data_IF_412055142445
#
_entry.id   IF_412055142445
#
_cell.length_a   1.000
_cell.length_b   1.000
_cell.length_c   1.000
_cell.angle_alpha   90.00
_cell.angle_beta   90.00
_cell.angle_gamma   90.00
#
_symmetry.space_group_name_H-M   'P 1'
#
loop_
_entity.id
_entity.type
_entity.pdbx_description
1 polymer ?
#
# COMPACT_ATOMS: atom_id res chain seq x y z
N UNK A 1 4.99 -10.91 -45.37
CA UNK A 1 5.70 -11.43 -45.63
C UNK A 1 7.10 -11.19 -45.89
N UNK A 2 8.15 -12.19 -45.15
CA UNK A 2 8.10 -13.30 -45.82
C UNK A 2 9.11 -14.17 -44.17
N UNK A 3 8.66 -15.77 -44.23
CA UNK A 3 9.30 -16.25 -43.12
C UNK A 3 10.66 -16.96 -43.69
N UNK A 4 11.45 -17.36 -42.58
CA UNK A 4 12.71 -18.28 -42.46
C UNK A 4 12.78 -19.59 -41.64
N UNK A 5 12.86 -20.49 -42.28
CA UNK A 5 12.47 -21.55 -41.38
C UNK A 5 13.63 -22.57 -40.72
N UNK A 6 14.13 -23.08 -40.28
CA UNK A 6 15.20 -23.70 -39.85
C UNK A 6 14.68 -25.43 -39.97
N UNK A 7 15.55 -25.73 -40.69
CA UNK A 7 15.61 -27.48 -40.95
C UNK A 7 16.85 -28.35 -40.21
N UNK A 8 16.27 -29.08 -39.39
CA UNK A 8 17.51 -30.21 -38.42
C UNK A 8 17.91 -31.31 -39.77
N UNK A 9 19.62 -31.96 -39.07
CA UNK A 9 19.99 -33.13 -40.04
C UNK A 9 20.44 -34.10 -38.78
N UNK A 10 20.40 -35.48 -38.95
CA UNK A 10 20.55 -36.57 -38.57
C UNK A 10 20.37 -37.96 -39.23
N UNK A 11 21.34 -39.01 -39.28
CA UNK A 11 21.99 -39.16 -38.43
C UNK A 11 23.34 -40.04 -39.88
N UNK A 12 24.24 -40.84 -38.95
CA UNK A 12 25.05 -41.77 -40.05
C UNK A 12 25.68 -42.67 -38.89
N UNK A 13 25.70 -43.92 -39.08
CA UNK A 13 26.31 -45.23 -38.63
C UNK A 13 27.45 -45.58 -39.42
N UNK A 14 28.85 -46.47 -39.29
CA UNK A 14 28.75 -47.15 -38.13
C UNK A 14 29.81 -48.20 -38.59
N UNK A 15 30.72 -49.06 -37.45
CA UNK A 15 30.56 -50.17 -37.44
C UNK A 15 31.57 -50.90 -36.16
N UNK A 16 31.24 -52.17 -36.13
CA UNK A 16 32.10 -52.94 -35.00
C UNK A 16 33.38 -53.53 -35.26
N UNK A 17 34.27 -53.47 -34.67
CA UNK A 17 35.12 -55.25 -34.03
C UNK A 17 35.05 -55.27 -32.31
N UNK A 18 34.88 -56.39 -32.23
CA UNK A 18 34.82 -57.03 -30.28
C UNK A 18 35.67 -58.39 -30.18
N UNK A 19 36.48 -58.03 -29.23
CA UNK A 19 37.36 -58.81 -28.53
C UNK A 19 37.14 -59.25 -27.00
N UNK A 20 36.66 -60.23 -26.54
CA UNK A 20 36.91 -61.02 -25.20
C UNK A 20 37.56 -62.13 -24.91
N UNK A 21 38.38 -62.53 -23.56
CA UNK A 21 37.81 -61.56 -22.77
C UNK A 21 39.05 -62.00 -21.72
N UNK A 22 39.75 -61.78 -20.27
CA UNK A 22 40.23 -61.82 -19.20
C UNK A 22 40.04 -61.91 -17.92
N UNK A 23 40.30 -62.89 -16.80
CA UNK A 23 39.88 -63.05 -15.54
C UNK A 23 40.83 -63.24 -14.59
N UNK A 24 40.90 -63.22 -13.38
CA UNK A 24 40.47 -62.44 -12.63
C UNK A 24 41.37 -61.75 -11.79
N UNK A 25 41.56 -61.04 -10.25
CA UNK A 25 40.27 -60.73 -9.51
C UNK A 25 40.91 -59.54 -8.57
N UNK A 26 40.37 -58.98 -7.82
CA UNK A 26 41.23 -57.73 -6.69
C UNK A 26 39.91 -56.84 -5.71
N UNK A 27 39.02 -56.62 -5.76
CA UNK A 27 38.13 -56.25 -5.02
C UNK A 27 38.86 -55.36 -4.16
N UNK A 28 39.03 -54.13 -4.29
CA UNK A 28 38.75 -53.23 -2.27
C UNK A 28 37.56 -52.04 -2.80
N UNK A 29 36.88 -52.16 -1.80
CA UNK A 29 35.62 -51.29 -1.16
C UNK A 29 36.14 -49.40 -1.79
N UNK A 30 35.02 -48.83 -2.64
CA UNK A 30 35.57 -47.59 -3.07
C UNK A 30 34.61 -47.13 -1.75
N UNK A 31 35.40 -45.90 -0.88
CA UNK A 31 34.50 -45.11 -0.26
C UNK A 31 33.78 -43.80 -0.95
N UNK A 32 32.60 -44.18 -0.85
CA UNK A 32 31.69 -42.90 -1.59
C UNK A 32 32.24 -41.51 -0.82
N UNK A 33 32.54 -40.78 -1.89
CA UNK A 33 33.09 -39.38 -1.33
C UNK A 33 31.94 -38.40 -1.45
N UNK A 34 31.56 -38.38 0.30
CA UNK A 34 29.92 -37.45 -0.14
C UNK A 34 30.91 -35.83 -0.57
N UNK A 35 30.48 -35.69 -1.66
CA UNK A 35 30.32 -34.09 -1.86
C UNK A 35 29.98 -33.57 -0.85
N UNK A 36 30.87 -32.15 -0.74
CA UNK A 36 29.74 -31.40 0.44
C UNK A 36 28.55 -30.90 0.05
N UNK A 37 27.85 -30.89 0.88
CA UNK A 37 26.15 -30.20 0.25
C UNK A 37 26.52 -28.84 0.45
N UNK A 38 25.81 -28.07 -0.55
CA UNK A 38 25.36 -26.65 -0.32
C UNK A 38 25.79 -26.13 1.58
N UNK A 39 26.67 -25.38 1.79
CA UNK A 39 26.90 -25.01 2.66
C UNK A 39 25.50 -24.04 2.84
N UNK A 40 24.70 -24.49 3.90
CA UNK A 40 23.97 -23.53 4.63
C UNK A 40 24.07 -22.18 5.61
N UNK A 41 23.94 -21.00 4.95
CA UNK A 41 24.05 -19.59 5.55
C UNK A 41 23.37 -19.98 6.94
N UNK A 42 24.35 -19.86 8.03
CA UNK A 42 23.67 -20.40 9.69
C UNK A 42 22.47 -18.31 9.20
N UNK A 43 21.16 -19.05 9.50
CA UNK A 43 20.93 -18.38 10.27
C UNK A 43 20.77 -17.42 11.39
N UNK A 44 20.99 -16.71 11.62
CA UNK A 44 21.39 -16.45 12.91
C UNK A 44 20.01 -15.85 13.37
N UNK A 45 19.61 -17.17 14.21
CA UNK A 45 18.07 -17.42 15.17
C UNK A 45 18.60 -16.48 16.28
N UNK A 46 17.33 -15.55 16.60
CA UNK A 46 17.34 -14.22 17.39
C UNK A 46 17.11 -14.82 18.40
N UNK A 47 17.91 -15.12 19.82
CA UNK A 47 18.19 -15.47 21.05
C UNK A 47 18.16 -14.47 22.09
N UNK A 48 17.95 -13.01 21.51
CA UNK A 48 18.33 -11.89 22.37
C UNK A 48 16.51 -10.95 21.55
N UNK A 49 15.33 -10.66 22.80
CA UNK A 49 14.39 -10.21 22.33
C UNK A 49 14.79 -9.02 22.13
N UNK A 50 14.21 -8.62 20.52
CA UNK A 50 14.39 -7.45 19.96
C UNK A 50 13.98 -5.96 20.52
N UNK A 51 12.63 -6.11 21.34
CA UNK A 51 13.00 -5.25 22.73
C UNK A 51 14.11 -4.71 23.66
N UNK A 52 15.13 -5.77 23.54
CA UNK A 52 16.02 -5.03 24.65
C UNK A 52 17.66 -4.37 23.07
N UNK A 53 16.75 -4.08 22.03
CA UNK A 53 17.42 -3.36 20.76
C UNK A 53 17.17 -2.00 20.44
N UNK A 54 16.08 -2.26 20.72
CA UNK A 54 14.96 -1.34 20.21
C UNK A 54 14.73 -0.38 21.25
N UNK A 55 15.44 0.08 21.85
CA UNK A 55 15.21 1.55 23.04
C UNK A 55 13.70 1.96 22.16
N UNK A 56 12.86 1.95 23.25
CA UNK A 56 11.20 2.47 22.64
C UNK A 56 11.24 3.49 21.71
N UNK A 57 10.94 3.80 20.09
CA UNK A 57 11.29 4.84 19.43
C UNK A 57 10.79 6.14 20.10
N UNK A 58 12.20 6.88 20.09
CA UNK A 58 12.54 8.21 20.66
C UNK A 58 11.45 9.48 21.15
N UNK A 59 11.26 9.72 22.21
CA UNK A 59 10.31 10.84 22.50
C UNK A 59 8.93 10.90 21.89
N UNK A 60 8.70 10.20 20.75
CA UNK A 60 7.49 10.08 20.01
C UNK A 60 6.07 9.97 20.92
N UNK A 61 6.10 9.05 21.75
CA UNK A 61 5.43 8.15 22.41
C UNK A 61 5.15 9.25 23.72
N UNK A 62 6.47 9.74 24.03
CA UNK A 62 5.92 10.70 25.52
C UNK A 62 5.43 12.13 25.22
N UNK A 63 5.00 13.05 23.89
CA UNK A 63 4.39 13.22 23.83
C UNK A 63 2.66 13.53 23.61
N UNK A 64 2.38 12.01 24.77
CA UNK A 64 1.23 11.91 24.53
C UNK A 64 -0.17 12.87 25.24
N UNK A 65 0.62 13.61 26.44
CA UNK A 65 -0.37 14.70 26.76
C UNK A 65 -0.71 15.88 25.90
N UNK A 66 0.33 15.91 24.81
CA UNK A 66 -0.36 16.99 23.74
C UNK A 66 -1.07 16.55 22.83
N UNK A 67 -1.26 15.27 22.74
CA UNK A 67 -2.16 14.35 21.53
C UNK A 67 -3.37 14.52 22.33
N UNK A 68 -3.97 14.62 23.75
CA UNK A 68 -5.18 15.16 24.02
C UNK A 68 -5.52 16.35 23.73
N UNK A 69 -4.61 17.37 23.67
CA UNK A 69 -4.85 18.54 23.28
C UNK A 69 -5.22 19.04 21.92
N UNK A 70 -4.72 18.34 21.03
CA UNK A 70 -4.46 18.07 19.45
C UNK A 70 -5.25 17.63 18.85
N UNK A 71 -6.31 16.14 19.72
CA UNK A 71 -7.24 15.95 18.81
C UNK A 71 -8.50 16.08 19.11
N UNK A 72 -8.69 16.50 20.46
CA UNK A 72 -9.82 17.98 20.62
C UNK A 72 -9.55 19.02 19.89
N UNK A 73 -8.62 19.29 19.93
CA UNK A 73 -8.12 20.48 18.94
C UNK A 73 -8.92 20.62 17.43
N UNK A 74 -7.96 19.06 16.90
CA UNK A 74 -8.73 19.01 15.25
C UNK A 74 -9.94 19.11 15.54
N UNK A 75 -11.22 17.99 16.50
CA UNK A 75 -12.55 17.83 16.88
C UNK A 75 -12.90 19.34 16.66
N UNK A 76 -12.49 20.04 17.63
CA UNK A 76 -12.75 21.56 18.24
C UNK A 76 -12.52 22.57 17.09
N UNK A 77 -11.55 22.93 15.93
CA UNK A 77 -11.28 23.22 15.27
C UNK A 77 -12.10 23.61 14.17
N UNK A 78 -13.30 22.28 14.08
CA UNK A 78 -14.17 21.70 13.43
C UNK A 78 -15.52 22.97 13.44
N UNK A 79 -15.19 23.44 14.78
CA UNK A 79 -16.65 24.50 15.74
C UNK A 79 -15.84 26.20 15.52
N UNK A 80 -14.22 26.32 14.69
CA UNK A 80 -13.83 27.37 14.97
C UNK A 80 -13.40 28.18 13.15
N UNK A 81 -14.47 27.82 12.51
CA UNK A 81 -14.26 28.55 11.29
C UNK A 81 -15.11 30.06 11.05
N UNK A 82 -16.10 29.97 12.62
CA UNK A 82 -16.92 30.90 12.19
C UNK A 82 -16.66 32.04 13.13
N UNK A 83 -15.11 32.55 13.47
CA UNK A 83 -14.61 33.63 14.33
C UNK A 83 -13.86 34.62 13.80
N UNK A 84 -13.85 34.37 12.55
CA UNK A 84 -13.35 35.66 11.87
C UNK A 84 -13.92 36.48 11.66
N UNK A 85 -13.89 37.86 12.13
CA UNK A 85 -14.86 39.19 12.14
C UNK A 85 -14.38 39.90 10.85
N UNK A 86 -14.58 39.15 9.71
CA UNK A 86 -14.92 39.60 8.49
C UNK A 86 -16.49 40.99 8.61
N UNK A 87 -16.82 41.80 7.75
CA UNK A 87 -17.88 42.13 7.52
C UNK A 87 -18.90 41.45 7.24
N UNK A 88 -20.02 41.93 7.77
CA UNK A 88 -21.57 41.59 7.61
C UNK A 88 -21.71 40.93 6.60
N UNK A 89 -21.25 39.53 6.33
CA UNK A 89 -21.75 38.47 4.81
C UNK A 89 -23.04 39.12 4.42
N UNK A 90 -23.52 39.62 3.70
CA UNK A 90 -24.92 39.84 2.98
C UNK A 90 -25.22 38.33 2.79
N UNK A 91 -26.67 38.20 3.13
CA UNK A 91 -27.08 36.81 3.11
C UNK A 91 -26.70 36.23 1.86
N UNK A 92 -26.11 35.10 2.00
CA UNK A 92 -25.92 34.12 0.77
C UNK A 92 -27.06 33.99 0.65
N UNK A 93 -27.78 33.84 -0.54
CA UNK A 93 -28.91 33.24 -0.98
C UNK A 93 -29.34 31.50 -0.71
N UNK A 94 -30.30 31.42 -0.50
CA UNK A 94 -30.33 30.01 -0.13
C UNK A 94 -29.85 29.52 -1.24
N UNK A 95 -28.96 28.16 -1.09
CA UNK A 95 -28.73 27.23 -1.96
C UNK A 95 -30.25 26.67 -2.93
N UNK A 96 -29.59 26.89 -4.36
CA UNK A 96 -30.73 27.03 -5.79
C UNK A 96 -31.80 25.50 -4.91
N UNK A 97 -33.19 26.13 -5.05
CA UNK A 97 -34.30 25.35 -4.16
C UNK A 97 -34.73 24.31 -5.52
N UNK A 98 -33.77 24.34 -6.50
CA UNK A 98 -33.84 23.30 -7.96
C UNK A 98 -32.40 22.96 -8.23
N UNK A 99 -32.16 21.65 -7.40
CA UNK A 99 -31.31 20.52 -7.65
C UNK A 99 -32.30 19.64 -8.79
N UNK A 100 -32.53 20.38 -10.03
CA UNK A 100 -33.08 19.58 -11.34
C UNK A 100 -32.79 18.30 -11.80
N UNK A 101 -32.89 17.53 -12.21
CA UNK A 101 -33.00 16.33 -12.84
C UNK A 101 -31.81 15.71 -11.86
N UNK A 102 -32.76 14.43 -11.16
CA UNK A 102 -32.06 13.47 -10.43
C UNK A 102 -31.46 12.76 -11.53
N UNK A 103 -29.94 13.22 -11.75
CA UNK A 103 -29.50 12.29 -12.91
C UNK A 103 -29.52 10.90 -13.09
N UNK A 104 -29.96 10.14 -13.66
CA UNK A 104 -30.09 9.07 -14.10
C UNK A 104 -29.00 7.99 -14.02
N UNK A 105 -28.55 7.00 -12.63
CA UNK A 105 -27.43 6.72 -12.11
C UNK A 105 -27.00 5.67 -12.97
N UNK A 106 -25.99 6.45 -13.99
CA UNK A 106 -25.40 5.55 -15.47
C UNK A 106 -24.99 4.01 -14.65
N UNK A 107 -25.32 2.95 -14.74
CA UNK A 107 -25.13 1.62 -14.31
C UNK A 107 -23.82 1.08 -14.85
N UNK A 108 -22.92 1.65 -14.71
CA UNK A 108 -21.78 1.31 -15.14
C UNK A 108 -21.31 0.31 -14.05
N UNK A 109 -20.62 -0.91 -14.67
CA UNK A 109 -20.24 -1.91 -13.78
C UNK A 109 -18.82 -1.97 -14.17
N UNK A 110 -17.68 -2.02 -13.14
CA UNK A 110 -16.24 -2.40 -13.60
C UNK A 110 -15.78 -3.76 -14.11
N UNK A 111 -14.69 -3.80 -14.31
CA UNK A 111 -14.24 -5.07 -14.60
C UNK A 111 -13.99 -5.84 -13.37
N UNK A 112 -14.64 -6.92 -13.34
CA UNK A 112 -13.89 -7.88 -12.33
C UNK A 112 -13.51 -9.35 -12.77
N UNK A 113 -12.48 -9.54 -11.78
CA UNK A 113 -11.35 -10.70 -12.51
C UNK A 113 -12.40 -12.19 -12.10
N UNK A 114 -12.86 -12.53 -13.37
CA UNK A 114 -13.10 -14.24 -13.67
C UNK A 114 -12.09 -15.14 -13.19
N UNK A 115 -10.83 -15.01 -14.02
CA UNK A 115 -9.70 -16.26 -13.12
C UNK A 115 -8.62 -15.21 -13.36
N UNK A 116 -7.83 -15.30 -12.29
CA UNK A 116 -6.59 -14.52 -12.06
C UNK A 116 -5.51 -15.62 -11.99
N UNK A 117 -4.54 -15.43 -13.13
CA UNK A 117 -3.18 -16.44 -13.08
C UNK A 117 -2.61 -16.44 -12.19
N UNK A 118 -1.84 -17.31 -11.03
CA UNK A 118 -0.93 -17.31 -10.28
C UNK A 118 0.24 -16.59 -10.47
N UNK A 119 0.88 -16.26 -10.42
CA UNK A 119 2.33 -15.53 -10.82
C UNK A 119 3.48 -16.67 -10.72
N UNK A 120 4.15 -17.23 -11.84
CA UNK A 120 5.43 -17.65 -11.41
C UNK A 120 6.69 -17.01 -10.84
N UNK A 121 6.91 -17.90 -9.34
CA UNK A 121 7.57 -17.33 -8.62
C UNK A 121 9.40 -17.54 -9.15
N UNK A 122 10.15 -16.03 -9.49
CA UNK A 122 11.51 -16.11 -10.25
C UNK A 122 11.99 -16.86 -10.05
N UNK A 123 12.61 -18.24 -10.21
CA UNK A 123 13.47 -18.92 -9.48
C UNK A 123 15.13 -18.16 -9.27
N UNK A 124 15.86 -17.05 -9.66
CA UNK A 124 16.84 -16.54 -9.29
C UNK A 124 16.04 -15.99 -7.84
N UNK A 125 15.27 -14.90 -8.12
CA UNK A 125 14.46 -14.27 -6.52
C UNK A 125 14.10 -15.42 -5.48
N UNK A 126 13.96 -16.40 -5.57
CA UNK A 126 13.51 -17.74 -4.84
C UNK A 126 15.03 -18.30 -4.17
N UNK A 127 15.85 -18.08 -5.38
CA UNK A 127 17.10 -18.90 -4.57
C UNK A 127 18.01 -17.79 -3.83
N UNK A 128 17.76 -16.66 -4.27
CA UNK A 128 18.26 -15.72 -3.21
C UNK A 128 17.42 -15.03 -1.89
N UNK A 129 16.50 -15.58 -1.98
CA UNK A 129 15.55 -15.78 -0.82
C UNK A 129 15.04 -13.84 -0.80
N UNK A 130 14.65 -13.58 -2.17
CA UNK A 130 14.08 -11.97 -2.52
C UNK A 130 13.03 -12.18 -2.27
N UNK A 131 11.94 -11.23 -1.60
CA UNK A 131 10.84 -11.15 -2.07
C UNK A 131 9.99 -9.96 -2.31
N UNK A 132 8.80 -9.53 -2.79
CA UNK A 132 8.19 -8.48 -3.36
C UNK A 132 6.97 -8.57 -3.49
N UNK A 133 6.50 -7.28 -4.26
CA UNK A 133 4.91 -7.30 -4.49
C UNK A 133 4.92 -6.46 -5.84
N UNK A 134 4.25 -6.28 -6.82
CA UNK A 134 4.14 -5.54 -8.18
C UNK A 134 2.34 -5.05 -7.74
N UNK A 135 2.65 -4.24 -8.24
CA UNK A 135 0.88 -3.27 -8.58
C UNK A 135 0.89 -3.10 -10.15
N UNK A 136 0.04 -3.82 -10.35
CA UNK A 136 0.25 -3.62 -12.26
C UNK A 136 -1.32 -2.43 -11.96
N UNK A 137 -1.33 -1.99 -13.08
CA UNK A 137 -2.72 -1.14 -13.35
C UNK A 137 -2.71 -1.30 -14.37
N UNK A 138 -3.45 -1.33 -15.44
CA UNK A 138 -4.14 -2.35 -16.88
C UNK A 138 -5.60 -1.82 -17.03
N UNK A 139 -5.75 -1.66 -18.40
CA UNK A 139 -7.11 -1.54 -19.07
C UNK A 139 -7.54 -2.86 -19.59
N UNK A 140 -9.13 -3.03 -19.41
CA UNK A 140 -9.92 -4.63 -19.73
C UNK A 140 -10.65 -3.91 -20.75
N UNK A 141 -10.39 -4.93 -21.75
CA UNK A 141 -11.41 -4.81 -23.14
C UNK A 141 -12.67 -5.11 -23.20
N UNK A 142 -13.54 -5.21 -24.06
CA UNK A 142 -14.71 -5.55 -24.31
C UNK A 142 -14.96 -7.55 -23.97
N UNK A 143 -14.01 -7.98 -24.44
CA UNK A 143 -13.68 -8.92 -24.43
C UNK A 143 -13.59 -9.64 -23.43
N UNK A 144 -12.75 -8.73 -21.76
CA UNK A 144 -12.32 -9.07 -20.98
C UNK A 144 -11.00 -9.27 -21.06
N UNK A 145 -10.11 -9.03 -21.60
CA UNK A 145 -8.79 -9.28 -21.89
C UNK A 145 -7.91 -7.63 -21.47
N UNK A 146 -6.95 -8.05 -20.36
CA UNK A 146 -6.03 -7.13 -19.88
C UNK A 146 -4.81 -6.61 -21.04
N UNK A 147 -4.41 -5.38 -21.53
CA UNK A 147 -3.80 -4.47 -22.45
C UNK A 147 -3.46 -2.98 -21.16
N UNK A 148 -2.59 -2.45 -21.88
CA UNK A 148 -1.66 -1.39 -21.57
C UNK A 148 -1.35 -1.55 -20.22
N UNK A 149 -0.73 -2.61 -19.80
CA UNK A 149 -0.26 -3.02 -18.88
C UNK A 149 1.12 -2.56 -18.34
N UNK A 150 0.61 -1.83 -17.26
CA UNK A 150 1.87 -0.98 -16.67
C UNK A 150 2.09 -1.15 -14.83
N UNK A 151 3.47 -0.94 -14.62
CA UNK A 151 3.79 -1.22 -13.14
C UNK A 151 3.96 -0.04 -12.74
N UNK A 152 3.14 0.36 -11.50
CA UNK A 152 2.78 1.72 -10.81
C UNK A 152 3.64 1.47 -9.56
N UNK A 153 3.51 0.57 -8.89
CA UNK A 153 4.02 0.38 -7.19
C UNK A 153 4.87 -0.78 -7.18
N UNK A 154 5.84 -0.99 -6.50
CA UNK A 154 6.79 -2.30 -6.34
C UNK A 154 7.30 -2.61 -5.18
N UNK A 155 7.69 -3.60 -4.37
CA UNK A 155 8.53 -3.95 -3.48
C UNK A 155 9.90 -5.17 -4.35
N UNK A 156 10.86 -4.94 -4.03
CA UNK A 156 12.27 -5.59 -4.72
C UNK A 156 12.85 -5.61 -5.71
N UNK A 157 13.46 -6.35 -7.03
CA UNK A 157 14.07 -6.51 -7.80
C UNK A 157 12.66 -6.79 -9.25
N UNK A 158 13.10 -5.85 -10.08
CA UNK A 158 12.41 -6.09 -11.53
C UNK A 158 11.59 -7.39 -12.03
N UNK A 159 13.05 -8.40 -11.24
CA UNK A 159 12.09 -9.48 -11.87
C UNK A 159 11.03 -10.36 -11.58
N UNK A 160 10.47 -9.60 -10.50
CA UNK A 160 8.84 -10.03 -9.87
C UNK A 160 7.85 -8.98 -11.26
N UNK A 161 8.12 -7.74 -11.67
CA UNK A 161 7.57 -7.04 -12.41
C UNK A 161 6.95 -8.41 -13.85
N UNK A 162 8.15 -8.43 -14.97
CA UNK A 162 7.76 -9.25 -15.51
C UNK A 162 7.08 -10.98 -15.09
N UNK A 163 7.40 -11.37 -13.92
CA UNK A 163 6.38 -12.45 -13.51
C UNK A 163 5.03 -12.07 -13.72
N UNK A 164 4.86 -10.95 -12.70
CA UNK A 164 3.61 -10.42 -12.85
C UNK A 164 2.74 -10.07 -14.04
N UNK A 165 3.32 -9.54 -14.70
CA UNK A 165 2.78 -8.84 -16.38
C UNK A 165 2.15 -10.33 -17.06
N UNK A 166 3.63 -11.53 -17.09
CA UNK A 166 2.82 -12.50 -17.74
C UNK A 166 2.15 -13.44 -16.88
N UNK A 167 1.53 -13.21 -15.86
CA UNK A 167 0.09 -13.54 -15.17
C UNK A 167 -0.83 -12.83 -15.15
N UNK A 168 -0.73 -11.61 -15.25
CA UNK A 168 -2.58 -10.46 -15.60
C UNK A 168 -2.45 -11.05 -17.45
N UNK A 169 -1.49 -11.20 -18.19
CA UNK A 169 -1.70 -11.19 -19.63
C UNK A 169 -2.69 -12.68 -20.13
N UNK A 170 -2.87 -13.55 -18.77
CA UNK A 170 -3.51 -14.97 -18.58
C UNK A 170 -4.57 -14.88 -17.80
N UNK A 171 -4.90 -13.75 -17.08
CA UNK A 171 -5.77 -13.90 -16.26
C UNK A 171 -7.41 -13.21 -17.07
N UNK A 172 -8.53 -13.32 -16.51
CA UNK A 172 -9.68 -12.86 -17.81
C UNK A 172 -10.34 -11.91 -16.71
N UNK A 173 -11.29 -11.44 -17.29
CA UNK A 173 -12.03 -10.60 -16.50
C UNK A 173 -13.54 -10.54 -17.13
N UNK A 174 -14.44 -10.41 -16.70
CA UNK A 174 -15.66 -9.94 -17.30
C UNK A 174 -15.51 -7.96 -17.66
N UNK A 175 -15.72 -7.75 -18.70
CA UNK A 175 -15.26 -6.31 -19.12
C UNK A 175 -16.25 -5.27 -18.40
N UNK A 176 -15.91 -3.73 -18.06
CA UNK A 176 -17.08 -3.16 -17.95
C UNK A 176 -17.89 -2.84 -19.01
N UNK A 177 -18.65 -2.75 -18.08
CA UNK A 177 -20.02 -2.46 -18.57
C UNK A 177 -20.82 -1.09 -18.59
N UNK A 178 -21.71 0.10 -19.39
CA UNK A 178 -21.99 1.36 -19.33
C UNK A 178 -23.45 0.79 -19.86
N UNK A 179 -24.50 1.04 -19.09
CA UNK A 179 -25.93 1.01 -19.68
C UNK A 179 -26.00 -0.58 -19.96
N UNK A 180 -25.01 -1.17 -19.45
CA UNK A 180 -25.47 -3.04 -20.07
C UNK A 180 -24.44 -3.00 -21.11
N UNK A 181 -24.10 -2.47 -21.76
CA UNK A 181 -23.11 -2.04 -23.01
C UNK A 181 -21.70 -2.79 -22.24
N UNK A 182 -20.77 -3.47 -22.99
CA UNK A 182 -19.49 -3.31 -22.59
C UNK A 182 -18.69 -2.61 -23.57
N UNK A 183 -17.37 -1.75 -22.17
CA UNK A 183 -16.83 -0.99 -22.58
C UNK A 183 -15.36 -1.12 -21.96
N UNK A 184 -14.23 -0.88 -22.98
CA UNK A 184 -13.05 -0.38 -22.07
C UNK A 184 -13.16 0.19 -20.61
N UNK A 185 -12.02 -0.65 -19.81
CA UNK A 185 -12.01 0.04 -18.55
C UNK A 185 -10.77 -0.44 -17.70
N UNK A 186 -10.45 0.82 -16.77
CA UNK A 186 -8.99 0.84 -16.17
C UNK A 186 -9.19 -0.48 -14.59
N UNK A 187 -8.59 -1.24 -14.16
CA UNK A 187 -8.24 -2.23 -13.11
C UNK A 187 -7.14 -1.72 -13.12
N UNK A 188 -6.66 -2.47 -11.67
CA UNK A 188 -5.55 -2.99 -10.64
C UNK A 188 -5.38 -4.29 -10.07
N UNK A 189 -4.31 -4.54 -9.82
CA UNK A 189 -3.73 -6.13 -9.09
C UNK A 189 -2.80 -5.70 -8.61
N UNK A 190 -2.48 -6.05 -7.45
CA UNK A 190 -1.43 -6.50 -6.42
C UNK A 190 -0.95 -8.09 -6.27
N UNK A 191 0.27 -8.67 -7.23
CA UNK A 191 0.92 -9.79 -7.30
C UNK A 191 1.93 -9.56 -5.92
N UNK A 192 1.62 -10.74 -5.15
CA UNK A 192 2.78 -10.92 -3.70
C UNK A 192 3.62 -12.10 -4.31
N UNK A 193 4.66 -11.99 -4.12
CA UNK A 193 5.51 -12.51 -3.90
C UNK A 193 6.76 -13.04 -2.84
N UNK A 194 5.61 -13.62 -1.85
CA UNK A 194 6.20 -13.93 -0.72
C UNK A 194 6.69 -15.15 -0.15
N UNK A 195 7.17 -15.38 1.06
CA UNK A 195 8.08 -16.61 1.38
C UNK A 195 7.45 -16.91 2.55
N UNK A 196 7.68 -17.54 3.76
CA UNK A 196 8.02 -18.23 5.13
C UNK A 196 9.04 -17.65 5.79
N UNK A 197 9.85 -16.40 4.71
CA UNK A 197 10.98 -16.15 5.54
C UNK A 197 11.25 -15.04 6.14
N UNK A 198 11.69 -14.77 7.38
CA UNK A 198 11.65 -13.68 8.73
C UNK A 198 13.13 -13.54 9.09
N UNK A 199 13.28 -12.55 8.47
CA UNK A 199 14.90 -12.14 8.90
C UNK A 199 15.85 -11.39 7.58
N UNK A 200 16.05 -10.60 8.20
CA UNK A 200 17.29 -9.42 7.81
C UNK A 200 18.75 -10.04 7.47
N UNK A 201 19.65 -9.77 6.14
CA UNK A 201 21.00 -9.46 5.95
C UNK A 201 21.94 -9.04 7.60
N UNK A 202 23.17 -9.38 7.33
CA UNK A 202 23.76 -9.08 8.53
C UNK A 202 24.26 -7.61 8.67
N UNK A 203 24.57 -7.53 7.24
CA UNK A 203 24.57 -5.73 7.10
C UNK A 203 23.43 -5.36 7.38
N UNK A 204 21.89 -5.11 6.53
CA UNK A 204 21.15 -4.54 6.79
C UNK A 204 20.70 -4.44 8.26
N UNK A 205 20.66 -5.70 9.02
CA UNK A 205 20.43 -5.51 10.57
C UNK A 205 21.65 -4.20 11.31
N UNK A 206 22.92 -4.50 10.81
CA UNK A 206 24.44 -3.61 11.20
C UNK A 206 23.81 -1.85 11.03
N UNK A 207 23.09 -1.66 9.80
CA UNK A 207 23.03 -0.31 8.85
C UNK A 207 21.86 -0.08 9.65
N UNK A 208 20.84 -0.27 9.44
CA UNK A 208 19.43 -0.33 10.57
C UNK A 208 19.18 0.33 11.88
N UNK A 209 20.42 -0.71 12.57
CA UNK A 209 20.38 -0.57 14.14
C UNK A 209 21.44 0.99 14.52
N UNK A 210 22.39 0.74 13.15
CA UNK A 210 22.88 2.08 13.53
C UNK A 210 22.33 3.76 13.18
N UNK A 211 21.21 3.40 12.16
CA UNK A 211 20.53 4.94 11.79
C UNK A 211 19.50 4.81 13.06
N UNK A 212 18.52 3.69 13.44
CA UNK A 212 17.64 3.56 14.80
C UNK A 212 18.34 4.54 15.68
N UNK A 213 20.07 4.21 15.95
CA UNK A 213 20.67 5.14 17.64
C UNK A 213 20.86 6.38 16.76
N UNK A 214 20.82 7.04 15.52
CA UNK A 214 21.36 8.00 14.98
C UNK A 214 20.12 8.88 15.47
N UNK A 215 18.89 8.20 15.07
CA UNK A 215 17.80 9.49 14.99
C UNK A 215 17.44 9.41 16.51
N UNK A 216 17.66 8.10 17.54
CA UNK A 216 17.98 8.62 19.14
C UNK A 216 18.71 9.07 19.29
N UNK A 217 19.57 9.16 18.90
CA UNK A 217 20.73 10.80 19.33
C UNK A 217 20.51 12.09 18.88
N UNK A 218 19.68 12.54 18.24
CA UNK A 218 19.19 13.53 17.70
C UNK A 218 20.57 13.78 16.07
N UNK A 219 21.09 12.63 15.82
CA UNK A 219 22.10 13.07 14.80
C UNK A 219 21.79 12.95 13.16
N UNK A 220 21.40 13.44 13.21
CA UNK A 220 20.74 13.82 11.87
C UNK A 220 21.80 13.43 10.97
N UNK A 221 22.72 14.21 10.59
CA UNK A 221 23.48 13.84 9.54
C UNK A 221 24.28 12.33 9.52
N UNK A 222 24.02 11.78 9.91
CA UNK A 222 24.59 10.14 10.28
C UNK A 222 22.86 9.34 10.13
N UNK A 223 21.87 9.80 10.30
CA UNK A 223 20.42 9.21 10.42
C UNK A 223 20.16 9.78 8.33
N UNK A 224 20.60 10.46 7.91
CA UNK A 224 20.30 10.46 6.77
C UNK A 224 21.61 10.02 5.95
N UNK A 225 22.67 9.68 6.18
CA UNK A 225 23.33 8.89 5.13
C UNK A 225 23.18 7.12 5.47
N UNK A 226 22.72 6.76 6.72
CA UNK A 226 22.62 5.30 7.15
C UNK A 226 21.31 4.87 6.12
N UNK A 227 20.21 5.65 6.06
CA UNK A 227 18.96 5.61 5.27
C UNK A 227 19.22 5.58 4.41
N UNK A 228 20.08 6.27 3.40
CA UNK A 228 20.31 6.15 2.08
C UNK A 228 21.18 5.19 2.03
N UNK A 229 21.97 4.57 2.90
CA UNK A 229 22.95 3.51 2.25
C UNK A 229 21.82 2.14 2.27
N UNK A 230 20.58 2.20 3.20
CA UNK A 230 19.73 1.12 3.14
C UNK A 230 18.95 1.39 1.60
N UNK A 231 18.52 2.51 1.16
CA UNK A 231 17.75 2.88 0.52
C UNK A 231 18.46 2.38 -1.16
N UNK A 232 20.10 3.07 -1.46
CA UNK A 232 20.52 2.87 -2.72
C UNK A 232 21.20 0.83 -2.23
N UNK A 233 20.96 0.25 -1.34
CA UNK A 233 21.05 -1.41 -1.31
C UNK A 233 19.36 -1.87 -1.72
N UNK A 234 18.32 -1.28 -1.55
CA UNK A 234 17.29 -1.63 -1.47
C UNK A 234 17.11 -2.97 -0.45
N UNK A 235 15.54 -3.12 0.02
CA UNK A 235 15.53 -3.88 0.86
C UNK A 235 15.41 -5.52 0.26
N UNK A 236 16.33 -6.92 0.91
CA UNK A 236 15.94 -7.86 -0.03
C UNK A 236 14.76 -8.44 0.23
N UNK A 237 13.81 -8.34 0.68
CA UNK A 237 12.63 -9.32 1.23
C UNK A 237 11.70 -8.51 2.11
N UNK A 238 10.40 -8.75 2.73
CA UNK A 238 9.55 -7.95 2.94
C UNK A 238 9.48 -7.34 4.22
N UNK A 239 10.62 -8.07 4.62
CA UNK A 239 11.03 -8.51 5.86
C UNK A 239 12.00 -6.76 6.29
N UNK A 240 12.78 -6.46 5.28
CA UNK A 240 13.55 -6.04 5.45
C UNK A 240 12.92 -4.40 5.06
N UNK A 241 12.10 -4.41 3.86
CA UNK A 241 10.93 -3.34 3.57
C UNK A 241 10.27 -2.90 4.49
N UNK A 242 9.66 -3.71 5.67
CA UNK A 242 9.06 -2.94 6.57
C UNK A 242 10.00 -2.69 7.99
N UNK A 243 11.29 -2.79 7.96
CA UNK A 243 12.28 -2.43 8.95
C UNK A 243 12.31 -1.16 8.63
N UNK A 244 13.37 -1.00 7.25
CA UNK A 244 13.30 0.33 6.50
C UNK A 244 12.43 1.30 6.90
N UNK A 245 11.12 0.95 6.83
CA UNK A 245 9.86 1.93 6.48
C UNK A 245 9.72 2.59 8.06
N UNK A 246 9.99 1.42 8.87
CA UNK A 246 9.88 1.68 10.66
C UNK A 246 10.98 2.77 10.84
N UNK A 247 12.41 2.44 10.40
CA UNK A 247 12.94 3.64 10.67
C UNK A 247 13.23 4.82 10.30
N UNK A 248 12.37 5.05 8.59
CA UNK A 248 11.89 6.04 7.96
C UNK A 248 10.83 6.77 8.85
N UNK A 249 9.94 6.01 9.42
CA UNK A 249 8.85 6.70 9.81
C UNK A 249 8.99 7.29 12.13
N UNK A 250 10.18 7.02 12.11
CA UNK A 250 11.29 7.27 13.25
C UNK A 250 11.95 8.62 12.86
N UNK A 251 13.02 8.48 11.62
CA UNK A 251 13.37 9.95 11.27
C UNK A 251 12.34 11.09 10.46
N UNK A 252 10.81 10.59 10.46
CA UNK A 252 10.14 11.48 9.93
C UNK A 252 9.38 12.12 11.13
N UNK A 253 9.27 11.22 12.32
CA UNK A 253 8.89 11.83 13.47
C UNK A 253 9.91 13.24 13.87
N UNK A 254 10.76 12.94 14.15
CA UNK A 254 11.87 13.95 14.76
C UNK A 254 12.08 15.23 13.78
N UNK A 255 12.38 14.77 12.03
CA UNK A 255 12.47 15.78 11.44
C UNK A 255 12.14 15.60 10.01
N UNK A 256 10.67 15.19 9.75
CA UNK A 256 10.11 15.30 8.39
C UNK A 256 8.81 16.22 8.94
N UNK A 257 7.53 15.83 8.12
CA UNK A 257 6.22 15.85 8.28
C UNK A 257 5.34 14.88 8.61
N UNK A 258 4.34 15.16 8.80
CA UNK A 258 3.16 13.67 9.18
C UNK A 258 2.64 13.43 7.60
N UNK A 259 2.67 14.05 6.66
CA UNK A 259 2.49 12.84 5.52
C UNK A 259 3.81 11.76 5.21
N UNK A 260 4.84 12.49 5.18
CA UNK A 260 6.02 11.79 4.93
C UNK A 260 6.27 10.19 6.39
N UNK A 261 5.80 10.60 7.45
CA UNK A 261 5.78 9.76 8.84
C UNK A 261 4.58 9.02 8.37
N UNK A 262 3.12 9.12 7.94
CA UNK A 262 2.29 8.31 7.70
C UNK A 262 2.25 7.21 6.40
N UNK A 263 3.43 8.07 5.22
CA UNK A 263 3.91 6.90 4.35
C UNK A 263 4.33 5.97 4.48
N UNK A 264 5.67 6.23 5.13
CA UNK A 264 6.26 5.30 6.24
C UNK A 264 5.67 4.17 6.83
N UNK A 265 4.60 5.01 7.54
CA UNK A 265 3.58 3.85 8.76
C UNK A 265 3.24 2.90 7.80
N UNK A 266 2.40 3.61 6.53
CA UNK A 266 1.50 2.77 5.80
C UNK A 266 2.54 1.74 5.46
N UNK A 267 3.57 1.57 4.97
CA UNK A 267 4.83 1.30 4.26
C UNK A 267 5.24 0.01 5.23
N UNK A 268 5.54 0.47 6.12
CA UNK A 268 5.69 -0.62 7.53
C UNK A 268 4.01 -1.45 8.09
N UNK A 269 3.18 -0.85 8.23
CA UNK A 269 2.29 -1.76 8.69
C UNK A 269 1.21 -1.53 8.07
N UNK A 270 0.61 -1.07 7.15
CA UNK A 270 -0.89 -0.93 5.96
C UNK A 270 -0.68 -2.30 5.05
N UNK A 271 0.09 -3.01 5.11
CA UNK A 271 -0.18 -4.04 3.66
C UNK A 271 -0.37 -5.71 4.79
N UNK A 272 -1.25 -6.11 4.36
CA UNK A 272 -2.18 -7.30 4.66
C UNK A 272 -0.89 -8.23 5.64
N UNK A 273 0.42 -8.32 5.09
CA UNK A 273 1.25 -8.78 5.57
C UNK A 273 2.52 -9.01 6.32
N UNK A 274 2.08 -7.55 7.39
CA UNK A 274 3.03 -7.09 7.74
C UNK A 274 2.96 -7.45 9.24
N UNK A 275 1.85 -8.06 9.79
CA UNK A 275 1.61 -8.40 11.58
C UNK A 275 2.61 -9.60 11.21
N UNK A 276 2.94 -10.07 10.28
CA UNK A 276 4.00 -11.88 10.31
C UNK A 276 5.35 -11.16 10.28
N UNK A 277 5.52 -9.76 9.88
CA UNK A 277 7.10 -9.54 9.34
C UNK A 277 7.41 -8.81 10.63
N UNK A 278 6.91 -7.85 11.91
CA UNK A 278 6.92 -7.00 12.84
C UNK A 278 6.63 -8.08 14.18
N UNK A 279 7.44 -7.84 15.35
CA UNK A 279 6.85 -8.33 16.33
C UNK A 279 5.52 -7.38 17.14
N UNK A 280 4.69 -8.55 17.18
CA UNK A 280 3.53 -7.83 17.85
C UNK A 280 3.19 -6.81 18.39
N UNK A 281 4.28 -6.14 19.54
CA UNK A 281 4.24 -5.12 20.08
C UNK A 281 5.20 -3.93 19.60
N UNK A 282 5.68 -4.48 18.46
CA UNK A 282 5.94 -3.01 17.58
C UNK A 282 4.81 -2.99 16.29
N UNK A 283 4.25 -3.48 15.89
CA UNK A 283 2.83 -4.01 15.24
C UNK A 283 2.19 -2.74 15.77
N UNK A 284 1.35 -3.51 16.95
CA UNK A 284 0.35 -2.42 18.04
C UNK A 284 0.74 -1.00 18.38
N UNK A 285 2.51 -0.76 18.48
CA UNK A 285 2.31 0.92 18.71
C UNK A 285 2.78 1.47 17.46
N UNK A 286 3.26 0.65 16.20
CA UNK A 286 3.02 1.41 15.04
C UNK A 286 2.05 2.03 14.14
N UNK A 287 0.94 0.83 14.47
CA UNK A 287 -0.47 1.06 14.36
C UNK A 287 -0.90 2.44 15.03
N UNK A 288 -0.52 2.30 16.42
CA UNK A 288 -1.74 3.04 17.00
C UNK A 288 -0.61 4.80 17.10
N UNK A 289 0.53 4.88 16.33
CA UNK A 289 1.03 5.91 15.68
C UNK A 289 0.39 6.41 14.76
N UNK A 290 0.24 5.00 13.64
CA UNK A 290 -0.63 5.85 12.27
C UNK A 290 -2.16 6.13 12.54
N UNK A 291 -2.88 5.58 13.93
CA UNK A 291 -4.51 6.43 14.15
C UNK A 291 -4.26 7.73 14.37
N UNK A 292 -3.05 7.97 15.07
CA UNK A 292 -3.14 9.55 15.69
C UNK A 292 -2.72 10.01 14.68
N UNK A 293 -2.19 9.86 13.50
CA UNK A 293 -1.51 10.60 12.35
C UNK A 293 -2.84 10.37 11.35
N UNK A 294 -3.60 9.58 11.25
CA UNK A 294 -4.62 9.45 10.57
C UNK A 294 -5.73 10.53 10.87
N UNK A 295 -6.27 10.55 11.70
CA UNK A 295 -7.09 11.04 12.32
C UNK A 295 -6.86 12.86 12.25
N UNK A 296 -5.73 13.06 12.54
CA UNK A 296 -4.59 14.10 12.33
C UNK A 296 -4.87 15.32 11.34
N UNK A 297 -4.39 14.36 10.23
CA UNK A 297 -4.60 14.64 8.83
C UNK A 297 -5.85 13.84 8.05
N UNK A 298 -7.26 14.13 9.33
CA UNK A 298 -8.43 14.04 8.56
C UNK A 298 -8.64 12.80 7.92
N UNK A 299 -8.01 11.90 7.64
CA UNK A 299 -8.33 10.84 7.10
C UNK A 299 -9.11 9.62 8.07
N UNK A 300 -10.41 9.97 8.52
CA UNK A 300 -11.01 9.18 9.39
C UNK A 300 -11.50 7.95 9.01
N UNK A 301 -11.55 8.08 7.71
CA UNK A 301 -11.98 6.43 7.52
C UNK A 301 -11.09 5.48 7.71
N UNK A 302 -9.74 5.43 7.03
CA UNK A 302 -8.41 4.65 7.51
C UNK A 302 -8.25 4.41 9.07
N UNK A 303 -8.74 6.20 9.88
CA UNK A 303 -8.42 5.66 11.55
C UNK A 303 -9.20 5.12 11.86
N UNK A 304 -10.39 4.73 11.78
CA UNK A 304 -11.66 3.73 12.41
C UNK A 304 -10.98 1.93 11.86
N UNK A 305 -10.40 2.08 10.75
CA UNK A 305 -9.93 0.63 10.19
C UNK A 305 -8.52 0.09 11.22
N UNK A 306 -7.81 1.74 11.33
CA UNK A 306 -6.84 0.89 12.56
C UNK A 306 -6.88 0.53 13.77
N UNK A 307 -8.15 1.35 14.08
CA UNK A 307 -8.26 0.91 15.48
C UNK A 307 -9.54 -0.02 16.00
N UNK A 308 -9.83 -0.54 14.90
CA UNK A 308 -10.88 -2.04 14.06
C UNK A 308 -9.30 -3.20 14.31
N UNK A 309 -8.28 -3.29 13.45
CA UNK A 309 -7.04 -3.60 13.77
C UNK A 309 -6.59 -3.70 15.44
N UNK A 310 -6.38 -2.67 15.43
CA UNK A 310 -5.75 -2.65 17.24
C UNK A 310 -6.62 -3.15 18.22
N UNK A 311 -7.97 -3.32 17.75
CA UNK A 311 -8.89 -3.81 18.94
C UNK A 311 -9.10 -5.38 18.96
N UNK A 312 -8.33 -5.83 17.79
CA UNK A 312 -7.92 -7.49 17.74
C UNK A 312 -6.99 -7.89 18.55
N UNK A 313 -6.16 -7.21 19.15
CA UNK A 313 -5.03 -7.45 19.65
C UNK A 313 -5.34 -7.83 21.89
N UNK A 314 -4.45 -8.52 22.34
CA UNK A 314 -5.03 -8.41 23.66
C UNK A 314 -4.50 -6.97 24.50
N UNK A 315 -4.61 -5.69 24.02
CA UNK A 315 -3.70 -4.72 24.30
C UNK A 315 -4.30 -4.10 25.83
N UNK A 316 -3.72 -3.42 26.94
CA UNK A 316 -4.60 -2.86 27.65
C UNK A 316 -5.35 -1.74 27.91
N UNK A 317 -6.69 -1.73 28.66
CA UNK A 317 -7.56 -0.92 28.34
C UNK A 317 -7.46 0.76 28.58
N UNK A 318 -6.07 0.82 29.39
CA UNK A 318 -5.45 2.18 29.36
C UNK A 318 -5.02 2.53 28.43
N UNK A 319 -4.82 1.81 27.01
CA UNK A 319 -3.98 1.96 25.79
C UNK A 319 -5.61 2.28 24.85
N UNK A 320 -6.50 1.64 25.11
CA UNK A 320 -7.37 1.25 24.07
C UNK A 320 -8.81 2.54 24.32
N UNK A 321 -8.91 2.75 25.81
CA UNK A 321 -10.08 3.24 26.09
C UNK A 321 -9.88 5.13 25.44
N UNK A 322 -8.69 5.81 25.39
CA UNK A 322 -8.57 6.84 24.96
C UNK A 322 -8.55 7.02 23.34
N UNK A 323 -8.64 5.94 22.59
CA UNK A 323 -8.82 6.10 21.08
C UNK A 323 -10.12 5.57 20.70
N UNK A 324 -10.61 4.80 21.48
CA UNK A 324 -12.24 4.27 21.55
C UNK A 324 -12.87 5.71 21.90
N UNK A 325 -13.02 6.67 22.80
CA UNK A 325 -12.98 8.21 22.91
C UNK A 325 -13.21 8.74 21.64
N UNK A 326 -11.68 8.65 20.77
CA UNK A 326 -11.64 9.55 19.43
C UNK A 326 -12.81 8.60 18.25
N UNK A 327 -13.03 7.28 18.72
CA UNK A 327 -13.65 6.80 17.54
C UNK A 327 -15.14 6.96 18.00
N UNK A 328 -15.41 7.51 19.04
CA UNK A 328 -16.92 7.60 19.69
C UNK A 328 -17.53 8.91 18.53
N UNK A 329 -16.57 9.52 19.51
CA UNK A 329 -16.29 10.79 18.21
C UNK A 329 -16.51 11.34 16.70
N UNK A 330 -15.61 10.28 16.36
CA UNK A 330 -15.72 10.49 14.81
C UNK A 330 -16.90 9.55 14.10
N UNK A 331 -17.66 8.43 15.03
CA UNK A 331 -19.02 8.10 14.92
C UNK A 331 -19.97 8.84 14.97
N UNK A 332 -19.71 9.61 15.71
CA UNK A 332 -20.87 10.63 15.75
C UNK A 332 -20.87 11.63 14.72
N UNK A 333 -19.26 12.26 14.32
CA UNK A 333 -19.17 13.19 13.57
C UNK A 333 -19.46 12.32 11.88
N UNK A 334 -19.30 11.02 11.74
CA UNK A 334 -20.03 10.58 10.50
C UNK A 334 -21.58 11.10 10.23
N UNK A 335 -22.16 10.70 10.97
CA UNK A 335 -23.78 10.49 11.15
C UNK A 335 -24.17 12.32 11.50
N UNK A 336 -23.82 13.06 11.93
CA UNK A 336 -23.91 14.53 12.13
C UNK A 336 -23.81 15.73 11.43
N UNK A 337 -24.36 16.76 11.21
CA UNK A 337 -24.04 17.69 10.22
C UNK A 337 -22.96 18.41 10.04
N UNK A 338 -22.06 17.78 10.73
CA UNK A 338 -20.63 19.18 10.94
C UNK A 338 -19.69 18.79 9.59
N UNK A 339 -19.61 19.83 8.93
CA UNK A 339 -19.16 20.06 7.64
C UNK A 339 -17.38 19.80 8.06
N UNK A 340 -16.58 19.07 7.28
CA UNK A 340 -15.21 19.15 7.39
C UNK A 340 -14.52 18.77 5.80
N UNK A 341 -13.32 19.36 5.92
CA UNK A 341 -12.54 19.20 4.24
C UNK A 341 -11.08 18.79 4.41
N UNK A 342 -10.96 18.40 3.66
CA UNK A 342 -9.43 17.74 3.38
C UNK A 342 -8.43 18.27 2.44
N UNK A 343 -7.75 19.09 2.06
CA UNK A 343 -6.55 19.43 1.27
C UNK A 343 -6.31 18.10 0.06
N UNK A 344 -6.45 17.96 -1.43
CA UNK A 344 -5.81 17.55 -2.24
C UNK A 344 -5.14 17.76 -2.96
N UNK A 345 -4.11 17.11 -3.33
CA UNK A 345 -2.48 17.02 -4.05
C UNK A 345 -2.33 15.94 -4.88
N UNK A 346 -2.48 16.36 -6.23
CA UNK A 346 -2.19 14.76 -7.18
C UNK A 346 -0.44 14.80 -7.06
N UNK A 347 0.54 15.96 -6.83
CA UNK A 347 1.51 16.14 -6.71
C UNK A 347 2.28 15.34 -7.96
N UNK A 348 3.00 14.01 -8.53
CA UNK A 348 3.21 13.60 -9.60
C UNK A 348 3.27 13.26 -10.39
N UNK A 349 1.57 12.73 -10.00
CA UNK A 349 0.68 11.33 -10.22
C UNK A 349 -0.63 12.05 -11.04
N UNK A 350 -1.28 10.91 -11.70
CA UNK A 350 -2.51 11.29 -12.42
C UNK A 350 -3.83 11.21 -11.77
N UNK A 351 -3.45 10.69 -10.60
CA UNK A 351 -4.83 10.06 -9.63
C UNK A 351 -4.57 10.37 -8.28
N UNK A 352 -5.55 11.17 -7.22
CA UNK A 352 -5.85 11.07 -6.06
C UNK A 352 -6.71 10.23 -5.66
N UNK A 353 -6.31 9.61 -4.38
CA UNK A 353 -7.36 8.63 -3.44
C UNK A 353 -7.79 8.71 -2.05
N UNK A 354 -8.74 8.57 -1.93
CA UNK A 354 -9.37 8.87 -0.15
C UNK A 354 -10.58 7.97 0.02
N UNK A 355 -10.22 7.58 1.51
CA UNK A 355 -11.96 6.81 1.77
C UNK A 355 -12.83 7.73 2.67
N UNK A 356 -14.03 7.75 1.73
CA UNK A 356 -15.22 8.54 2.51
C UNK A 356 -15.76 8.00 3.17
N UNK A 357 -15.91 9.43 4.15
CA UNK A 357 -15.98 9.55 5.46
C UNK A 357 -17.40 9.17 5.60
N UNK A 358 -17.95 10.33 5.34
CA UNK A 358 -19.54 10.87 4.91
C UNK A 358 -20.21 10.25 3.51
N UNK A 359 -21.40 10.10 3.57
CA UNK A 359 -22.48 10.32 2.35
C UNK A 359 -22.26 11.20 1.60
N UNK A 360 -21.95 12.60 1.84
CA UNK A 360 -22.27 13.46 0.92
C UNK A 360 -20.50 13.97 0.80
N UNK A 361 -20.42 14.91 -0.31
CA UNK A 361 -19.10 15.42 -0.50
C UNK A 361 -19.23 16.19 -1.54
N UNK A 362 -18.43 17.82 -2.30
CA UNK A 362 -18.00 18.06 -3.03
C UNK A 362 -16.52 18.50 -3.16
N UNK A 363 -16.26 18.82 -4.20
CA UNK A 363 -14.31 19.34 -4.88
C UNK A 363 -14.79 21.01 -4.84
N UNK A 364 -13.47 21.96 -3.97
CA UNK A 364 -13.90 23.06 -4.19
C UNK A 364 -12.50 23.60 -4.44
N UNK A 365 -11.85 24.81 -4.99
CA UNK A 365 -10.49 25.30 -5.35
C UNK A 365 -9.68 24.68 -6.02
N UNK A 366 -10.68 23.93 -6.86
CA UNK A 366 -9.96 23.31 -8.05
C UNK A 366 -8.93 24.28 -9.07
N UNK A 367 -7.63 23.92 -8.44
CA UNK A 367 -6.12 24.03 -9.58
C UNK A 367 -5.51 23.17 -10.30
N UNK A 368 -5.99 23.38 -11.48
CA UNK A 368 -5.69 21.90 -12.09
C UNK A 368 -6.66 21.94 -13.19
N UNK A 369 -6.64 20.06 -13.47
CA UNK A 369 -7.85 19.33 -13.97
C UNK A 369 -7.90 18.46 -13.33
N UNK A 370 -9.11 18.19 -12.88
CA UNK A 370 -10.06 17.18 -12.69
C UNK A 370 -11.02 16.70 -13.50
N UNK A 371 -10.94 15.16 -14.02
CA UNK A 371 -11.55 14.51 -15.02
C UNK A 371 -12.60 13.92 -14.98
N UNK A 372 -12.20 12.70 -13.99
CA UNK A 372 -13.02 12.01 -12.90
C UNK A 372 -13.46 11.33 -11.91
N UNK A 373 -14.47 11.22 -11.33
CA UNK A 373 -14.40 10.49 -10.27
C UNK A 373 -14.74 9.42 -10.31
N UNK A 374 -14.31 8.69 -9.76
CA UNK A 374 -14.64 6.97 -9.70
C UNK A 374 -14.87 6.53 -7.69
N UNK A 375 -15.87 6.34 -7.91
CA UNK A 375 -16.34 5.94 -6.22
C UNK A 375 -16.52 3.93 -6.25
N UNK A 376 -15.52 3.65 -5.77
CA UNK A 376 -15.74 2.05 -5.13
C UNK A 376 -16.16 1.80 -4.17
N UNK A 377 -17.35 1.61 -4.05
CA UNK A 377 -18.10 1.71 -2.51
C UNK A 377 -18.60 -0.11 -2.16
N UNK A 378 -18.71 -0.52 -0.90
CA UNK A 378 -19.38 -1.57 -0.45
C UNK A 378 -20.46 -2.45 -1.40
N UNK A 379 -21.05 -1.87 -1.85
CA UNK A 379 -22.42 -2.38 -2.61
C UNK A 379 -22.64 -1.89 -3.96
N UNK A 380 -22.20 -1.00 -4.68
CA UNK A 380 -21.72 -0.36 -6.14
C UNK A 380 -20.18 0.42 -6.25
N UNK A 381 -20.30 0.68 -7.72
CA UNK A 381 -18.95 0.97 -8.42
C UNK A 381 -19.69 2.19 -8.77
N UNK A 382 -19.44 3.24 -9.15
CA UNK A 382 -19.83 4.46 -9.69
C UNK A 382 -18.75 5.21 -10.32
N UNK A 383 -18.76 5.68 -11.39
CA UNK A 383 -17.99 6.77 -12.53
C UNK A 383 -18.85 7.70 -13.40
N UNK A 384 -17.91 8.92 -13.00
CA UNK A 384 -18.62 10.05 -13.43
C UNK A 384 -17.47 11.24 -13.81
N UNK A 385 -17.71 11.75 -15.16
CA UNK A 385 -17.00 12.86 -15.44
C UNK A 385 -17.01 14.22 -13.92
N UNK A 386 -15.86 14.66 -13.77
CA UNK A 386 -15.70 15.46 -12.57
C UNK A 386 -16.92 16.68 -13.49
N UNK A 387 -17.68 17.56 -12.30
CA UNK A 387 -18.36 18.35 -12.79
C UNK A 387 -18.58 19.32 -11.20
N UNK A 388 -18.21 20.79 -11.49
CA UNK A 388 -17.25 21.38 -10.28
C UNK A 388 -18.59 21.97 -9.43
N UNK A 389 -19.75 22.01 -10.10
CA UNK A 389 -20.98 22.84 -9.79
C UNK A 389 -22.03 21.43 -9.06
N UNK A 390 -21.35 20.31 -8.94
CA UNK A 390 -22.41 18.88 -8.60
C UNK A 390 -21.92 18.94 -7.12
N UNK A 391 -22.89 18.84 -6.25
CA UNK A 391 -23.12 17.57 -5.10
C UNK A 391 -22.88 16.50 -4.84
N UNK A 392 -22.11 15.96 -4.82
CA UNK A 392 -22.46 14.19 -4.73
C UNK A 392 -22.51 13.66 -3.15
N UNK A 393 -24.21 12.72 -3.40
CA UNK A 393 -24.89 12.11 -2.26
C UNK A 393 -24.81 11.07 -2.70
N UNK A 394 -23.79 9.90 -1.70
CA UNK A 394 -23.95 8.65 -1.55
C UNK A 394 -25.69 7.82 -0.71
N UNK A 395 -25.77 6.94 -1.01
CA UNK A 395 -26.92 6.05 -0.58
C UNK A 395 -25.91 5.36 0.65
N UNK A 396 -26.49 5.49 2.28
CA UNK A 396 -25.66 5.42 3.35
C UNK A 396 -24.94 3.63 3.30
N UNK A 397 -26.16 2.90 2.88
CA UNK A 397 -26.13 0.98 2.53
C UNK A 397 -25.22 0.66 1.64
N UNK A 398 -24.38 2.02 0.83
CA UNK A 398 -23.70 1.21 -0.43
C UNK A 398 -22.33 1.63 0.38
N UNK A 399 -22.14 2.35 1.48
CA UNK A 399 -20.86 2.84 2.47
C UNK A 399 -19.70 1.95 2.52
N UNK A 400 -18.77 1.80 3.22
CA UNK A 400 -17.46 2.77 2.95
C UNK A 400 -17.48 2.79 1.22
N UNK A 401 -17.13 3.85 1.36
CA UNK A 401 -16.31 4.38 0.03
C UNK A 401 -15.30 4.97 -0.54
N UNK A 402 -14.26 4.32 -1.12
CA UNK A 402 -13.30 5.03 -1.75
C UNK A 402 -13.40 5.81 -2.89
N UNK A 403 -13.09 7.02 -2.80
CA UNK A 403 -12.98 8.04 -4.00
C UNK A 403 -12.18 7.98 -4.34
N UNK A 404 -11.86 7.89 -5.73
CA UNK A 404 -10.20 8.28 -6.54
C UNK A 404 -10.40 9.28 -7.87
N UNK A 405 -9.93 10.30 -7.41
CA UNK A 405 -9.93 11.54 -8.87
C UNK A 405 -8.79 10.72 -9.83
N UNK A 406 -9.41 11.67 -11.28
CA UNK A 406 -8.18 11.32 -12.25
C UNK A 406 -8.27 12.50 -12.68
N UNK A 407 -6.91 13.25 -13.31
CA UNK A 407 -7.15 14.08 -13.79
C UNK A 407 -5.32 14.91 -13.92
N UNK A 408 -5.13 15.96 -13.79
CA UNK A 408 -3.58 16.24 -14.27
C UNK A 408 -2.71 16.28 -12.85
N UNK A 409 -1.08 15.91 -13.00
CA UNK A 409 -0.25 16.55 -12.09
C UNK A 409 0.04 17.44 -11.92
N UNK A 410 0.08 17.27 -10.50
CA UNK A 410 0.41 18.89 -9.57
C UNK A 410 -1.08 19.85 -9.83
N UNK A 411 -2.61 18.95 -10.14
CA UNK A 411 -3.88 19.27 -9.81
C UNK A 411 -4.28 19.31 -8.22
N UNK A 412 -4.34 20.48 -7.62
CA UNK A 412 -5.02 20.56 -6.20
C UNK A 412 -6.46 21.31 -5.86
N UNK A 413 -6.92 20.94 -4.76
CA UNK A 413 -8.30 20.90 -4.37
C UNK A 413 -8.41 20.95 -2.98
N UNK A 414 -10.04 21.49 -2.49
CA UNK A 414 -10.70 20.78 -1.56
C UNK A 414 -11.47 19.72 -1.61
N UNK A 415 -11.37 18.59 -0.76
CA UNK A 415 -12.42 17.65 -0.66
C UNK A 415 -13.48 18.30 0.38
N UNK A 416 -14.64 18.86 0.24
CA UNK A 416 -15.52 18.83 1.63
C UNK A 416 -16.67 18.00 2.02
N UNK A 417 -16.40 17.33 3.06
CA UNK A 417 -17.73 16.30 3.31
C UNK A 417 -18.61 16.63 4.33
N UNK A 418 -19.89 16.45 4.17
CA UNK A 418 -21.20 17.09 4.85
C UNK A 418 -21.84 16.18 5.80
#
# INVERSE_FOLDING_TARGET
MAQATWRAVTPGGSRHRGIRPAISPGARPIRKSQAPGPTARTSLSWSTPYSEVVAPLPGALHREHSVRTKVLGALGAIAAAAAYGGEPATPIDSPPTEYSDAVELDVYSRPHSVSRATPKYPLTALRQNKEGWVRLDFMVDTDGQPYEIVVTESVGDDVFHDAAIRALEKSRFEPARLEGKPLDAGHHLYYHFEMDSSGARAWFVRIHRAAMKAIGDDDREKADRLLEELDSSGPLNLYEDAFLHVAKSGYYATWGNEQQQLKALDRAVGHHTAQKRLPESLYTSLQRARFLLLVRTQDFGRAIQTFETLSEYPLDDDLLSPLRTVVDELETLRLDDRVYSVPGDFADRYTWSYNLFKDEFFLSDVEGQIEEIKLRCARKYVFLRFDPDVQYAIKRDYLPCHLQLVGDPGTTFRLTQL
#
